data_IF_384401638611
#
_entry.id   IF_384401638611
#
_cell.length_a   1.000
_cell.length_b   1.000
_cell.length_c   1.000
_cell.angle_alpha   90.00
_cell.angle_beta   90.00
_cell.angle_gamma   90.00
#
_symmetry.space_group_name_H-M   'P 1'
#
loop_
_entity.id
_entity.type
_entity.pdbx_description
1 polymer ?
#
# COMPACT_ATOMS: atom_id res chain seq x y z
N UNK A 1 122.71 -15.02 -36.87
CA UNK A 1 123.22 -14.56 -35.10
C UNK A 1 123.25 -13.11 -35.11
N UNK A 2 123.14 -12.75 -33.87
CA UNK A 2 123.15 -11.41 -33.05
C UNK A 2 122.52 -10.17 -33.71
N UNK A 3 122.08 -9.43 -33.26
CA UNK A 3 122.03 -8.25 -31.94
C UNK A 3 120.70 -7.55 -32.11
N UNK A 4 119.62 -7.24 -31.40
CA UNK A 4 119.52 -7.08 -30.24
C UNK A 4 119.67 -5.56 -30.29
N UNK A 5 119.03 -4.32 -29.83
CA UNK A 5 117.71 -4.43 -28.85
C UNK A 5 117.17 -2.95 -28.75
N UNK A 6 116.19 -2.78 -28.58
CA UNK A 6 115.33 -1.64 -27.22
C UNK A 6 116.32 -0.39 -27.79
N UNK A 7 115.71 0.35 -28.27
CA UNK A 7 115.48 2.20 -27.40
C UNK A 7 113.68 2.42 -28.05
N UNK A 8 113.24 3.06 -26.72
CA UNK A 8 111.91 4.00 -26.56
C UNK A 8 110.59 3.56 -26.84
N UNK A 9 109.38 2.35 -26.27
CA UNK A 9 109.59 3.09 -24.39
C UNK A 9 109.30 4.41 -24.45
N UNK A 10 108.87 5.49 -25.34
CA UNK A 10 108.87 6.58 -25.00
C UNK A 10 107.25 6.86 -25.52
N UNK A 11 106.20 6.97 -25.14
CA UNK A 11 104.89 7.81 -25.61
C UNK A 11 104.07 6.66 -25.71
N UNK A 12 103.77 5.30 -25.11
CA UNK A 12 102.17 4.76 -24.45
C UNK A 12 101.52 6.23 -23.74
N UNK A 13 100.64 6.00 -23.88
CA UNK A 13 99.04 7.07 -23.78
C UNK A 13 99.37 8.70 -24.65
N UNK A 14 97.94 8.56 -25.90
CA UNK A 14 97.53 9.34 -26.22
C UNK A 14 96.04 8.12 -27.18
N UNK A 15 95.47 7.47 -26.79
CA UNK A 15 94.21 7.78 -26.37
C UNK A 15 93.34 8.35 -27.64
N UNK A 16 92.08 7.59 -28.05
CA UNK A 16 91.10 8.13 -28.80
C UNK A 16 90.39 8.23 -29.98
N UNK A 17 90.02 7.52 -30.59
CA UNK A 17 89.20 7.29 -31.49
C UNK A 17 89.80 6.37 -33.03
N UNK A 18 89.22 5.17 -33.94
CA UNK A 18 87.71 5.31 -33.71
C UNK A 18 87.78 3.88 -34.55
N UNK A 19 87.18 2.85 -33.68
CA UNK A 19 86.21 1.70 -34.76
C UNK A 19 85.08 2.87 -35.80
N UNK A 20 85.76 2.30 -37.02
CA UNK A 20 83.97 2.43 -38.03
C UNK A 20 84.72 1.64 -39.44
N UNK A 21 84.08 0.25 -39.65
CA UNK A 21 83.80 -0.37 -40.75
C UNK A 21 83.11 0.66 -41.78
N UNK A 22 83.65 0.89 -43.19
CA UNK A 22 82.77 1.82 -43.83
C UNK A 22 81.26 0.91 -44.18
N UNK A 23 80.37 2.18 -44.09
CA UNK A 23 79.14 1.48 -43.86
C UNK A 23 78.82 1.58 -45.59
N UNK A 24 78.48 0.37 -46.16
CA UNK A 24 77.88 -0.09 -47.52
C UNK A 24 76.64 1.22 -47.23
N UNK A 25 76.38 1.97 -48.34
CA UNK A 25 74.94 2.38 -48.54
C UNK A 25 73.75 1.24 -49.13
N UNK A 26 73.40 0.96 -48.18
CA UNK A 26 71.81 0.04 -48.06
C UNK A 26 71.06 1.07 -49.17
N UNK A 27 70.95 0.08 -50.15
CA UNK A 27 70.21 1.33 -51.08
C UNK A 27 68.60 1.26 -50.39
N UNK A 28 68.25 3.10 -50.44
CA UNK A 28 67.36 3.89 -50.05
C UNK A 28 65.59 3.09 -50.47
N UNK A 29 65.76 2.36 -51.59
CA UNK A 29 65.14 1.26 -51.76
C UNK A 29 64.19 0.21 -51.20
N UNK A 30 65.35 -0.75 -50.19
CA UNK A 30 65.22 -1.75 -49.61
C UNK A 30 64.35 -0.72 -47.91
N UNK A 31 64.81 0.34 -47.43
CA UNK A 31 64.52 1.35 -46.83
C UNK A 31 63.01 1.61 -46.73
N UNK A 32 62.58 1.90 -47.57
CA UNK A 32 61.37 2.32 -48.52
C UNK A 32 60.25 1.22 -48.06
N UNK A 33 60.83 -0.11 -48.70
CA UNK A 33 60.32 -1.06 -48.54
C UNK A 33 60.34 -1.86 -46.69
N UNK A 34 60.93 -1.95 -46.57
CA UNK A 34 60.96 -1.96 -45.11
C UNK A 34 59.87 -1.26 -44.22
N UNK A 35 59.86 0.28 -44.41
CA UNK A 35 59.33 1.24 -44.02
C UNK A 35 57.45 0.97 -44.39
N UNK A 36 57.48 0.20 -45.49
CA UNK A 36 55.98 -0.15 -46.08
C UNK A 36 55.97 -1.05 -45.43
N UNK A 37 56.25 -2.49 -45.45
CA UNK A 37 56.06 -3.72 -44.46
C UNK A 37 56.14 -3.36 -43.47
N UNK A 38 56.80 -2.23 -42.18
CA UNK A 38 56.16 -1.83 -41.14
C UNK A 38 55.29 -1.46 -40.80
N UNK A 39 54.57 -0.34 -41.78
CA UNK A 39 53.57 0.16 -41.70
C UNK A 39 52.37 -0.76 -41.73
N UNK A 40 52.80 -1.77 -42.83
CA UNK A 40 51.37 -2.77 -42.89
C UNK A 40 51.06 -3.49 -41.57
N UNK A 41 52.48 -3.99 -41.28
CA UNK A 41 52.85 -4.48 -39.90
C UNK A 41 51.56 -3.76 -38.42
N UNK A 42 51.72 -2.44 -38.64
CA UNK A 42 51.36 -1.43 -37.69
C UNK A 42 49.61 -1.64 -37.83
N UNK A 43 49.65 -1.61 -39.52
CA UNK A 43 48.25 -1.34 -39.85
C UNK A 43 47.54 -2.75 -39.51
N UNK A 44 48.02 -3.84 -39.51
CA UNK A 44 47.48 -5.70 -39.29
C UNK A 44 47.61 -5.61 -37.34
N UNK A 45 48.31 -5.10 -37.12
CA UNK A 45 48.43 -5.24 -35.71
C UNK A 45 47.33 -4.29 -34.81
N UNK A 46 47.03 -2.67 -35.57
CA UNK A 46 45.89 -2.26 -35.30
C UNK A 46 44.44 -3.00 -35.14
N UNK A 47 44.35 -3.18 -36.68
CA UNK A 47 43.34 -3.78 -36.79
C UNK A 47 42.85 -5.34 -35.69
N UNK A 48 44.05 -6.13 -35.42
CA UNK A 48 43.60 -6.98 -34.50
C UNK A 48 43.10 -6.82 -33.50
N UNK A 49 43.57 -5.69 -32.87
CA UNK A 49 43.28 -4.50 -31.39
C UNK A 49 41.85 -4.52 -31.74
N UNK A 50 41.66 -3.52 -32.89
CA UNK A 50 40.49 -2.94 -32.72
C UNK A 50 39.46 -4.31 -33.45
N UNK A 51 39.54 -5.26 -33.89
CA UNK A 51 38.94 -6.50 -34.01
C UNK A 51 38.12 -6.90 -33.02
N UNK A 52 39.31 -7.42 -31.46
CA UNK A 52 39.20 -7.32 -30.37
C UNK A 52 38.30 -6.67 -29.62
N UNK A 53 38.66 -5.53 -29.67
CA UNK A 53 38.14 -4.05 -28.88
C UNK A 53 36.72 -4.13 -29.22
N UNK A 54 36.24 -4.22 -30.54
CA UNK A 54 35.35 -4.40 -31.39
C UNK A 54 34.09 -5.27 -31.17
N UNK A 55 34.36 -6.74 -30.60
CA UNK A 55 33.84 -7.70 -30.65
C UNK A 55 33.77 -7.95 -28.88
N UNK A 56 34.50 -7.49 -28.03
CA UNK A 56 34.38 -7.45 -26.50
C UNK A 56 33.37 -6.25 -26.38
N UNK A 57 32.82 -5.17 -27.13
CA UNK A 57 32.49 -4.01 -27.36
C UNK A 57 31.05 -4.46 -27.25
N UNK A 58 31.11 -5.40 -28.59
CA UNK A 58 29.57 -5.83 -29.09
C UNK A 58 29.22 -6.73 -27.93
N UNK A 59 29.98 -7.74 -27.46
CA UNK A 59 29.27 -8.75 -26.44
C UNK A 59 29.07 -7.70 -25.04
N UNK A 60 29.48 -6.67 -24.44
CA UNK A 60 29.41 -6.01 -23.45
C UNK A 60 28.03 -5.63 -23.33
N UNK A 61 27.73 -4.69 -24.93
CA UNK A 61 26.56 -4.09 -25.20
C UNK A 61 25.33 -4.49 -25.60
N UNK A 62 25.79 -6.01 -26.02
CA UNK A 62 24.64 -7.34 -25.90
C UNK A 62 24.08 -7.45 -24.42
N UNK A 63 25.26 -7.77 -23.64
CA UNK A 63 25.32 -8.03 -22.35
C UNK A 63 24.49 -7.00 -21.62
N UNK A 64 24.38 -6.35 -21.74
CA UNK A 64 23.81 -4.56 -21.29
C UNK A 64 22.19 -4.48 -21.35
N UNK A 65 22.26 -4.71 -23.23
CA UNK A 65 21.14 -4.57 -23.36
C UNK A 65 20.27 -5.52 -23.06
N UNK A 66 20.67 -6.67 -22.95
CA UNK A 66 19.91 -8.28 -22.71
C UNK A 66 19.24 -8.15 -21.21
N UNK A 67 20.63 -7.32 -20.35
CA UNK A 67 20.12 -7.22 -18.34
C UNK A 67 18.84 -6.30 -18.39
N UNK A 68 19.33 -4.95 -19.16
CA UNK A 68 18.56 -4.16 -19.48
C UNK A 68 16.99 -4.44 -19.48
N UNK A 69 17.17 -4.66 -20.74
CA UNK A 69 15.20 -5.52 -21.57
C UNK A 69 15.01 -6.70 -20.01
N UNK A 70 15.88 -7.27 -19.87
CA UNK A 70 15.10 -8.30 -18.52
C UNK A 70 14.90 -7.47 -17.30
N UNK A 71 15.52 -6.27 -16.51
CA UNK A 71 15.14 -6.06 -15.88
C UNK A 71 13.94 -4.33 -15.95
N UNK A 72 13.85 -4.72 -17.29
CA UNK A 72 12.61 -3.46 -17.66
C UNK A 72 11.30 -4.91 -17.64
N UNK A 73 11.19 -6.08 -18.17
CA UNK A 73 10.40 -7.05 -17.63
C UNK A 73 10.30 -7.41 -16.11
N UNK A 74 11.28 -7.29 -15.54
CA UNK A 74 11.19 -7.45 -14.11
C UNK A 74 10.23 -6.59 -13.46
N UNK A 75 10.13 -5.16 -14.15
CA UNK A 75 9.48 -3.80 -13.18
C UNK A 75 8.31 -3.71 -14.19
N UNK A 76 8.25 -4.46 -15.32
CA UNK A 76 6.56 -4.50 -15.58
C UNK A 76 5.83 -5.60 -15.60
N UNK A 77 6.73 -6.54 -14.30
CA UNK A 77 5.72 -7.68 -13.70
C UNK A 77 5.70 -7.72 -12.85
N UNK A 78 7.00 -6.38 -11.67
CA UNK A 78 6.08 -6.43 -10.48
C UNK A 78 4.87 -5.44 -10.68
N UNK A 79 4.80 -4.18 -11.91
CA UNK A 79 4.08 -3.16 -11.95
C UNK A 79 2.63 -3.57 -12.20
N UNK A 80 2.62 -4.91 -12.83
CA UNK A 80 1.32 -5.70 -12.74
C UNK A 80 1.18 -6.72 -11.54
N UNK A 81 2.11 -6.62 -10.92
CA UNK A 81 1.70 -7.34 -9.43
C UNK A 81 0.74 -6.33 -8.31
N UNK A 82 1.74 -5.24 -8.51
CA UNK A 82 1.32 -4.23 -8.12
C UNK A 82 -0.21 -3.26 -8.00
N UNK A 83 -0.85 -3.05 -9.51
CA UNK A 83 -2.05 -3.21 -10.09
C UNK A 83 -2.98 -3.94 -9.79
N UNK A 84 -2.58 -5.49 -9.70
CA UNK A 84 -3.86 -6.01 -9.34
C UNK A 84 -3.87 -6.33 -7.57
N UNK A 85 -3.19 -6.04 -6.99
CA UNK A 85 -2.89 -5.86 -5.42
C UNK A 85 -3.73 -4.61 -5.03
N UNK A 86 -3.36 -3.77 -6.09
CA UNK A 86 -4.05 -2.27 -5.50
C UNK A 86 -5.64 -2.36 -6.26
N UNK A 87 -6.09 -3.31 -7.03
CA UNK A 87 -7.75 -3.18 -7.52
C UNK A 87 -7.94 -4.02 -6.67
N UNK A 88 -7.19 -5.45 -5.83
CA UNK A 88 -7.91 -6.31 -4.94
C UNK A 88 -8.30 -5.27 -3.70
N UNK A 89 -7.07 -4.21 -3.14
CA UNK A 89 -7.42 -3.68 -2.05
C UNK A 89 -8.27 -2.47 -2.34
N UNK A 90 -8.85 -2.13 -3.38
CA UNK A 90 -10.23 -1.01 -4.04
C UNK A 90 -11.41 -1.81 -3.70
N UNK A 91 -11.39 -3.28 -3.92
CA UNK A 91 -12.29 -4.13 -4.02
C UNK A 91 -13.04 -4.33 -2.72
N UNK A 92 -11.72 -4.37 -2.06
CA UNK A 92 -12.10 -5.16 -0.34
C UNK A 92 -12.33 -3.71 0.41
N UNK A 93 -11.66 -2.71 0.22
CA UNK A 93 -12.14 -1.52 0.64
C UNK A 93 -13.88 -1.03 0.08
N UNK A 94 -14.23 -1.32 -0.88
CA UNK A 94 -15.61 -1.33 -1.49
C UNK A 94 -16.17 -1.91 -0.24
N UNK A 95 -16.04 -3.22 -0.42
CA UNK A 95 -16.66 -4.38 0.27
C UNK A 95 -17.01 -3.97 1.91
N UNK A 96 -15.93 -3.61 2.21
CA UNK A 96 -15.99 -3.43 3.90
C UNK A 96 -16.64 -2.34 4.16
N UNK A 97 -16.47 -0.76 3.00
CA UNK A 97 -17.65 -0.20 3.60
C UNK A 97 -19.18 -0.41 3.30
N UNK A 98 -19.36 -1.16 2.30
CA UNK A 98 -20.49 -1.68 2.30
C UNK A 98 -21.09 -2.10 3.70
N UNK A 99 -20.37 -3.17 3.85
CA UNK A 99 -20.65 -4.01 5.25
C UNK A 99 -20.55 -2.93 6.11
N UNK A 100 -19.51 -1.96 6.28
CA UNK A 100 -20.25 -0.81 7.84
C UNK A 100 -21.62 -0.07 7.45
N UNK A 101 -21.42 0.09 6.04
CA UNK A 101 -22.78 0.93 6.24
C UNK A 101 -24.15 -0.01 6.21
N UNK A 102 -23.80 -1.42 6.26
CA UNK A 102 -24.68 -2.48 6.77
C UNK A 102 -25.22 -2.25 8.26
N UNK A 103 -24.23 -2.86 8.73
CA UNK A 103 -24.12 -2.55 10.13
C UNK A 103 -24.28 -1.74 11.02
N UNK A 104 -23.61 -0.23 10.39
CA UNK A 104 -24.58 0.88 10.95
C UNK A 104 -25.97 1.08 10.67
N UNK A 105 -26.73 0.54 9.87
CA UNK A 105 -27.91 0.81 9.10
C UNK A 105 -28.80 -0.55 10.84
N UNK A 106 -28.07 -1.12 10.60
CA UNK A 106 -28.68 -2.37 11.83
C UNK A 106 -28.50 -1.46 12.97
N UNK A 107 -27.24 -1.48 13.80
CA UNK A 107 -27.59 -0.95 14.71
C UNK A 107 -28.26 0.19 14.82
N UNK A 108 -28.68 1.43 14.34
CA UNK A 108 -29.16 2.30 14.63
C UNK A 108 -30.67 1.28 14.65
N UNK A 109 -31.34 0.29 13.41
CA UNK A 109 -32.35 0.03 14.04
C UNK A 109 -32.72 -0.53 15.12
N UNK A 110 -31.84 -1.79 16.03
CA UNK A 110 -31.44 -2.04 16.68
C UNK A 110 -31.55 -0.93 18.20
N UNK A 111 -30.66 0.17 17.96
CA UNK A 111 -30.96 1.29 18.93
C UNK A 111 -32.49 1.67 18.45
N UNK A 112 -33.09 2.14 18.00
CA UNK A 112 -34.59 2.65 17.80
C UNK A 112 -35.71 1.54 18.42
N UNK A 113 -35.53 0.38 18.24
CA UNK A 113 -35.86 -1.08 18.84
C UNK A 113 -36.27 -0.83 20.16
N UNK A 114 -34.81 -1.13 20.28
CA UNK A 114 -34.57 -0.34 22.07
C UNK A 114 -35.24 0.71 22.70
N UNK A 115 -35.12 1.70 22.06
CA UNK A 115 -35.60 2.87 22.56
C UNK A 115 -37.09 2.36 23.01
N UNK A 116 -38.45 2.30 21.61
CA UNK A 116 -39.17 1.93 21.74
C UNK A 116 -39.45 0.57 23.18
N UNK A 117 -38.84 -0.30 23.28
CA UNK A 117 -39.23 -1.66 24.18
C UNK A 117 -38.99 -0.69 25.51
N UNK A 118 -37.62 0.53 25.67
CA UNK A 118 -37.24 1.24 26.86
C UNK A 118 -38.84 1.57 27.46
N UNK A 119 -39.29 2.40 26.64
CA UNK A 119 -40.54 3.62 26.84
C UNK A 119 -41.93 2.45 26.88
N UNK A 120 -42.27 1.86 25.86
CA UNK A 120 -43.44 0.74 26.47
C UNK A 120 -43.32 -0.32 28.23
N UNK A 121 -42.30 -0.31 28.27
CA UNK A 121 -41.58 -0.97 29.69
C UNK A 121 -42.16 0.31 30.76
N UNK A 122 -41.64 1.29 30.60
CA UNK A 122 -41.54 2.35 31.63
C UNK A 122 -43.38 2.76 31.65
N UNK A 123 -44.19 2.92 30.27
CA UNK A 123 -45.60 2.80 29.48
C UNK A 123 -46.47 1.84 30.35
N UNK A 124 -46.23 0.66 30.44
CA UNK A 124 -46.80 -0.01 31.40
C UNK A 124 -46.35 -0.35 32.96
N UNK A 125 -45.39 -0.25 33.04
CA UNK A 125 -44.93 0.10 34.68
C UNK A 125 -45.88 1.10 35.43
N UNK A 126 -45.88 2.55 34.82
CA UNK A 126 -47.03 3.51 34.80
C UNK A 126 -48.47 3.29 34.83
N UNK A 127 -48.86 2.32 33.83
CA UNK A 127 -50.28 1.83 33.74
C UNK A 127 -50.68 1.07 35.14
N UNK A 128 -49.27 0.10 35.28
CA UNK A 128 -49.73 -1.31 36.59
C UNK A 128 -49.88 -0.41 37.96
N UNK A 129 -48.97 0.84 38.25
CA UNK A 129 -48.83 1.56 39.44
C UNK A 129 -49.93 2.18 39.65
N UNK A 130 -50.18 2.69 38.32
CA UNK A 130 -52.17 3.41 38.41
C UNK A 130 -52.87 2.56 38.59
N UNK A 131 -52.94 1.30 38.50
CA UNK A 131 -53.93 0.23 38.47
C UNK A 131 -53.61 0.22 39.91
N UNK A 132 -52.59 -0.42 40.60
CA UNK A 132 -52.88 -0.56 41.90
C UNK A 132 -53.17 0.53 42.72
N UNK A 133 -52.69 1.53 42.79
CA UNK A 133 -53.15 2.78 43.59
C UNK A 133 -55.08 3.14 43.43
N UNK A 134 -55.51 3.05 42.43
CA UNK A 134 -56.88 3.12 42.22
C UNK A 134 -57.43 1.62 42.59
N UNK A 135 -56.90 0.01 42.47
CA UNK A 135 -57.32 -0.48 43.15
C UNK A 135 -57.25 -0.92 44.78
N UNK A 136 -56.59 -0.52 45.47
CA UNK A 136 -56.17 -0.02 46.68
C UNK A 136 -57.10 1.15 47.10
N UNK A 137 -57.98 1.54 46.47
CA UNK A 137 -58.76 2.65 46.84
C UNK A 137 -58.03 4.27 47.00
N UNK A 138 -56.85 4.25 46.80
CA UNK A 138 -55.91 5.33 47.11
C UNK A 138 -56.02 6.46 45.65
N UNK A 139 -57.23 7.11 45.78
CA UNK A 139 -57.36 7.79 44.52
C UNK A 139 -56.94 9.07 44.23
N UNK A 140 -56.91 9.96 45.54
CA UNK A 140 -55.90 11.45 45.61
C UNK A 140 -54.14 11.19 44.84
N UNK A 141 -54.12 9.95 45.71
CA UNK A 141 -52.83 9.46 45.13
C UNK A 141 -52.08 8.64 43.90
N UNK A 142 -52.80 8.30 43.21
CA UNK A 142 -53.18 8.18 42.02
C UNK A 142 -52.98 9.32 41.28
N UNK A 143 -54.09 10.09 41.39
CA UNK A 143 -54.54 12.19 40.81
C UNK A 143 -52.75 12.88 41.11
N UNK A 144 -52.17 12.57 42.25
CA UNK A 144 -50.88 12.91 42.73
C UNK A 144 -49.98 12.41 41.49
N UNK A 145 -49.89 11.43 41.32
CA UNK A 145 -49.14 10.16 40.03
C UNK A 145 -49.39 10.99 38.99
N UNK A 146 -50.37 11.07 38.57
CA UNK A 146 -50.83 11.97 37.01
C UNK A 146 -50.11 13.52 37.01
N UNK A 147 -50.44 14.13 38.07
CA UNK A 147 -49.98 15.64 38.28
C UNK A 147 -48.32 15.69 38.16
N UNK A 148 -47.54 14.44 39.03
CA UNK A 148 -45.78 14.19 38.86
C UNK A 148 -45.67 13.77 37.28
N UNK A 149 -46.23 13.05 36.52
CA UNK A 149 -46.15 12.59 35.15
C UNK A 149 -45.80 13.52 34.16
N UNK A 150 -47.12 14.95 34.50
CA UNK A 150 -47.52 15.80 34.11
C UNK A 150 -48.24 15.31 32.43
N UNK A 151 -48.39 16.65 31.73
CA UNK A 151 -48.87 16.52 30.24
C UNK A 151 -47.97 15.66 29.24
N UNK A 152 -46.63 15.76 29.62
CA UNK A 152 -45.34 15.03 28.84
C UNK A 152 -45.03 13.59 28.87
N UNK A 153 -45.87 13.59 30.45
CA UNK A 153 -45.65 11.77 30.79
C UNK A 153 -46.77 11.50 30.65
N UNK A 154 -47.89 11.87 30.75
CA UNK A 154 -49.09 11.27 29.71
C UNK A 154 -49.18 10.93 28.67
N UNK A 155 -49.11 11.99 27.73
CA UNK A 155 -48.83 11.26 26.35
C UNK A 155 -47.71 10.73 25.82
N UNK A 156 -47.18 10.75 26.40
CA UNK A 156 -45.63 9.48 26.19
C UNK A 156 -45.95 8.11 26.24
N UNK A 157 -46.48 7.87 27.71
CA UNK A 157 -46.97 7.18 28.15
C UNK A 157 -48.33 6.01 26.94
N UNK A 158 -49.13 7.02 26.74
CA UNK A 158 -50.59 6.85 26.06
C UNK A 158 -49.57 6.43 24.65
N UNK A 159 -48.73 7.36 24.10
CA UNK A 159 -48.04 7.37 22.67
C UNK A 159 -47.29 5.67 22.76
N UNK A 160 -46.80 5.08 23.78
CA UNK A 160 -45.51 3.77 23.86
C UNK A 160 -46.87 2.87 24.45
N UNK A 161 -48.06 2.69 25.13
CA UNK A 161 -49.31 2.30 24.70
C UNK A 161 -49.72 1.65 23.60
N UNK A 162 -50.10 2.60 22.61
CA UNK A 162 -50.38 2.92 21.15
C UNK A 162 -49.40 1.65 20.49
N UNK A 163 -48.18 2.40 20.71
CA UNK A 163 -47.18 1.39 20.13
C UNK A 163 -47.62 0.04 20.23
N UNK A 164 -47.48 -0.53 21.76
CA UNK A 164 -48.00 -1.66 21.74
C UNK A 164 -49.03 -2.34 21.67
N UNK A 165 -50.32 -1.73 21.25
CA UNK A 165 -51.17 -1.77 21.01
C UNK A 165 -51.44 -2.27 19.69
N UNK A 166 -50.60 -1.30 18.78
CA UNK A 166 -50.28 -1.81 17.63
C UNK A 166 -50.03 -3.02 16.94
N UNK A 167 -48.87 -3.91 17.75
CA UNK A 167 -48.35 -4.47 17.86
C UNK A 167 -48.77 -5.70 18.68
N UNK A 168 -49.84 -5.72 18.64
CA UNK A 168 -50.80 -7.12 19.12
C UNK A 168 -51.65 -7.70 18.74
N UNK A 169 -52.27 -8.85 18.59
CA UNK A 169 -53.54 -9.59 18.01
C UNK A 169 -54.98 -9.28 18.38
N UNK A 170 -55.76 -9.28 17.56
CA UNK A 170 -57.16 -8.92 17.62
C UNK A 170 -57.49 -9.79 18.90
N UNK A 171 -56.61 -11.35 19.07
CA UNK A 171 -57.62 -12.27 20.15
C UNK A 171 -56.84 -11.93 21.25
N UNK A 172 -55.37 -11.09 21.36
CA UNK A 172 -55.08 -10.36 22.50
C UNK A 172 -56.07 -9.30 23.41
N UNK A 173 -56.30 -8.47 22.21
CA UNK A 173 -56.87 -7.07 22.26
C UNK A 173 -58.15 -7.84 23.27
N UNK A 174 -58.68 -8.92 22.85
CA UNK A 174 -60.41 -8.88 23.43
C UNK A 174 -59.73 -9.42 24.80
N UNK A 175 -58.51 -9.86 25.35
CA UNK A 175 -58.54 -10.37 26.43
C UNK A 175 -58.08 -9.13 27.48
N UNK A 176 -57.11 -8.08 27.08
CA UNK A 176 -56.65 -7.20 27.44
C UNK A 176 -56.29 -6.06 26.47
N UNK A 177 -56.55 -4.69 26.25
CA UNK A 177 -56.38 -3.67 26.05
C UNK A 177 -55.53 -2.42 26.71
N UNK A 178 -54.08 -2.81 27.21
CA UNK A 178 -53.44 -1.77 27.24
C UNK A 178 -53.52 0.03 27.24
N UNK A 179 -54.12 0.30 26.18
CA UNK A 179 -54.09 1.42 25.86
C UNK A 179 -55.98 1.83 26.56
N UNK A 180 -56.35 1.49 26.46
CA UNK A 180 -57.89 1.26 26.56
C UNK A 180 -57.75 1.33 27.93
N UNK A 181 -57.21 0.53 28.61
CA UNK A 181 -57.27 0.29 30.43
C UNK A 181 -57.00 1.67 30.90
N UNK A 182 -55.46 2.42 30.27
CA UNK A 182 -54.70 3.32 30.68
C UNK A 182 -55.70 4.82 30.36
N UNK A 183 -56.78 4.66 29.75
CA UNK A 183 -57.33 6.31 29.28
C UNK A 183 -58.73 6.05 29.82
N UNK A 184 -59.10 4.42 30.47
CA UNK A 184 -60.42 4.38 31.47
C UNK A 184 -60.03 5.17 32.68
N UNK A 185 -59.06 4.28 32.82
CA UNK A 185 -58.38 5.14 34.33
C UNK A 185 -58.41 6.26 34.61
N UNK A 186 -57.62 6.72 33.52
CA UNK A 186 -57.11 8.53 33.90
C UNK A 186 -58.56 8.97 33.68
N UNK A 187 -59.52 9.13 32.70
CA UNK A 187 -61.06 9.71 32.76
C UNK A 187 -61.58 9.49 34.20
N UNK A 188 -61.77 8.03 34.99
CA UNK A 188 -61.87 8.07 36.11
C UNK A 188 -61.38 8.63 37.26
N UNK A 189 -60.22 8.84 37.00
CA UNK A 189 -59.31 9.46 38.12
C UNK A 189 -59.47 11.68 37.71
N UNK A 190 -60.23 11.56 36.68
CA UNK A 190 -60.22 13.37 36.62
C UNK A 190 -61.85 13.51 37.88
#
# INVERSE_FOLDING_TARGET
MSTGSDKEEQASLQHAAEHEKPHKKLSVMTYLVILIAAAFLLLLLSYFMQQRANQEAIADLQQTSNSAVQSLDNLIAERDGLKRQNEELQTRLDELQSELNDAVRAAQENQKQQSAATEANLALMRLNQLRALYNQGRYREARALLEEWGEAGAASTEKALEGIRSAMTEEELEIYDPLEAYRQLVDWLE
#
